data_IF_990092663125
#
_entry.id   IF_990092663125
#
_cell.length_a   1.000
_cell.length_b   1.000
_cell.length_c   1.000
_cell.angle_alpha   90.00
_cell.angle_beta   90.00
_cell.angle_gamma   90.00
#
_symmetry.space_group_name_H-M   'P 1'
#
loop_
_entity.id
_entity.type
_entity.pdbx_description
1 polymer ?
#
# COMPACT_ATOMS: atom_id res chain seq x y z
N UNK A 1 14.24 14.93 -0.71
CA UNK A 1 12.81 15.55 -0.07
C UNK A 1 12.34 16.16 1.26
N UNK A 2 12.83 17.07 1.93
CA UNK A 2 12.26 17.07 3.52
C UNK A 2 11.24 17.67 3.52
N UNK A 3 10.26 17.05 4.06
CA UNK A 3 9.83 16.92 5.21
C UNK A 3 9.30 15.49 4.54
N UNK A 4 9.65 14.24 4.80
CA UNK A 4 9.02 12.91 4.40
C UNK A 4 7.41 12.92 4.62
N UNK A 5 6.99 12.07 3.80
CA UNK A 5 5.51 12.02 3.80
C UNK A 5 5.67 10.55 4.30
N UNK A 6 4.25 10.06 5.45
CA UNK A 6 4.06 9.30 5.66
C UNK A 6 3.19 9.83 7.04
N UNK A 7 2.80 7.95 7.89
CA UNK A 7 1.98 8.47 9.25
C UNK A 7 3.03 8.04 10.02
N UNK A 8 2.45 8.70 11.32
CA UNK A 8 2.85 8.36 12.51
C UNK A 8 2.85 7.28 13.24
N UNK A 9 3.58 6.96 13.81
CA UNK A 9 3.56 5.45 14.14
C UNK A 9 2.83 5.71 15.39
N UNK A 10 1.66 4.54 16.08
CA UNK A 10 1.17 4.65 17.40
C UNK A 10 1.24 3.19 17.58
N UNK A 11 0.26 3.18 18.71
CA UNK A 11 0.76 1.93 19.72
C UNK A 11 0.43 0.42 18.46
N UNK A 12 -0.49 1.33 17.86
CA UNK A 12 -1.19 -0.56 16.77
C UNK A 12 -0.19 -0.53 15.40
N UNK A 13 0.99 0.46 15.42
CA UNK A 13 1.69 0.14 14.56
C UNK A 13 3.17 -0.74 15.49
N UNK A 14 3.28 -0.13 16.28
CA UNK A 14 3.87 -0.55 17.51
C UNK A 14 4.11 -2.14 17.93
N UNK A 15 2.99 -2.56 18.20
CA UNK A 15 2.42 -4.48 17.74
C UNK A 15 2.31 -4.50 16.59
N UNK A 16 2.27 -4.48 15.45
CA UNK A 16 2.26 -4.61 14.07
C UNK A 16 3.99 -4.82 13.81
N UNK A 17 5.15 -3.96 13.48
CA UNK A 17 5.76 -3.92 13.52
C UNK A 17 6.83 -4.97 13.84
N UNK A 18 6.67 -5.44 15.21
CA UNK A 18 7.44 -6.57 16.05
C UNK A 18 6.68 -7.68 15.61
N UNK A 19 5.50 -7.95 15.05
CA UNK A 19 5.17 -9.00 14.08
C UNK A 19 5.50 -9.44 13.12
N UNK A 20 6.16 -7.96 11.88
CA UNK A 20 7.33 -8.11 10.79
C UNK A 20 8.72 -7.89 10.96
N UNK A 21 8.90 -8.95 12.07
CA UNK A 21 10.59 -9.03 12.59
C UNK A 21 11.38 -7.22 12.52
N UNK A 22 10.28 -6.51 12.72
CA UNK A 22 10.93 -4.60 12.92
C UNK A 22 11.02 -4.37 14.21
N UNK A 23 12.23 -3.72 14.40
CA UNK A 23 12.30 -2.84 15.54
C UNK A 23 12.51 -1.69 15.25
N UNK A 24 12.59 -0.70 16.28
CA UNK A 24 13.05 0.52 16.53
C UNK A 24 14.73 0.62 16.62
N UNK A 25 15.64 1.94 15.75
CA UNK A 25 16.53 1.78 16.25
C UNK A 25 16.61 2.64 17.39
N UNK A 26 17.70 2.42 17.83
CA UNK A 26 18.53 2.44 19.05
C UNK A 26 18.27 4.08 19.68
N UNK A 27 18.76 5.00 18.70
CA UNK A 27 18.50 6.14 18.60
C UNK A 27 17.03 6.59 18.59
N UNK A 28 15.91 5.96 18.34
CA UNK A 28 14.74 5.79 17.93
C UNK A 28 13.58 5.88 19.75
N UNK A 29 14.20 5.05 20.50
CA UNK A 29 13.76 4.35 21.47
C UNK A 29 13.51 5.13 22.44
N UNK A 30 14.85 6.10 22.40
CA UNK A 30 14.60 7.22 23.37
C UNK A 30 13.91 8.06 23.05
N UNK A 31 13.25 8.19 22.12
CA UNK A 31 11.62 9.00 21.68
C UNK A 31 10.64 8.56 21.81
N UNK A 32 10.55 6.90 21.85
CA UNK A 32 9.09 6.46 22.25
C UNK A 32 8.60 7.81 24.18
N UNK A 33 9.79 8.05 24.19
CA UNK A 33 8.81 8.72 26.01
C UNK A 33 9.58 9.77 26.02
N UNK A 34 9.48 10.80 24.67
CA UNK A 34 9.26 11.98 24.82
C UNK A 34 8.09 12.02 23.42
N UNK A 35 6.91 12.45 24.22
CA UNK A 35 5.57 13.20 23.30
C UNK A 35 6.39 14.07 22.90
N UNK A 36 7.48 14.92 23.05
CA UNK A 36 7.95 16.29 22.31
C UNK A 36 8.59 16.50 20.91
N UNK A 37 9.15 15.42 20.14
CA UNK A 37 9.92 15.27 19.27
C UNK A 37 8.81 15.56 18.11
N UNK A 38 8.98 16.55 17.00
CA UNK A 38 8.45 16.75 15.83
C UNK A 38 8.59 15.87 14.97
N UNK A 39 9.37 15.04 14.65
CA UNK A 39 9.25 13.85 14.26
C UNK A 39 8.54 12.48 14.05
N UNK A 40 7.67 12.43 13.30
CA UNK A 40 6.00 11.59 13.90
C UNK A 40 6.48 10.55 12.68
N UNK A 41 7.48 10.78 12.01
CA UNK A 41 7.91 9.42 10.77
C UNK A 41 9.09 9.02 10.97
N UNK A 42 8.70 7.26 11.29
CA UNK A 42 10.03 6.84 11.21
C UNK A 42 10.38 6.27 10.16
N UNK A 43 11.27 6.39 9.71
CA UNK A 43 12.05 6.07 8.11
C UNK A 43 12.49 4.67 8.31
N UNK A 44 13.63 4.60 9.13
CA UNK A 44 14.57 3.09 9.04
C UNK A 44 14.32 2.50 10.56
N UNK A 45 14.08 1.00 10.04
CA UNK A 45 13.98 0.07 10.80
C UNK A 45 14.87 -0.82 11.47
N UNK A 46 15.49 -1.19 12.64
CA UNK A 46 16.00 -2.49 12.26
C UNK A 46 15.14 -3.75 12.29
N UNK A 47 15.64 -4.69 11.39
CA UNK A 47 15.23 -6.32 10.81
C UNK A 47 15.81 -7.47 11.66
N UNK A 48 14.55 -7.87 12.89
CA UNK A 48 15.00 -8.42 14.10
C UNK A 48 14.24 -10.06 13.84
N UNK A 49 14.91 -10.71 14.27
CA UNK A 49 14.06 -12.02 14.01
C UNK A 49 12.60 -12.04 14.90
N UNK A 50 11.57 -12.48 14.05
CA UNK A 50 10.49 -12.17 14.31
C UNK A 50 9.55 -13.32 14.98
N UNK A 51 9.77 -13.22 16.11
CA UNK A 51 8.92 -14.36 17.35
C UNK A 51 7.50 -14.63 17.08
N UNK A 52 6.86 -15.23 16.55
CA UNK A 52 5.14 -15.68 16.23
C UNK A 52 4.83 -14.97 14.93
N UNK A 53 5.36 -14.76 14.13
CA UNK A 53 5.11 -14.27 12.60
C UNK A 53 3.71 -14.59 12.53
N UNK A 54 2.75 -14.36 12.74
CA UNK A 54 0.94 -14.59 11.63
C UNK A 54 1.43 -14.15 10.10
N UNK A 55 1.28 -15.17 9.47
CA UNK A 55 1.29 -15.31 7.94
C UNK A 55 0.17 -13.86 7.54
N UNK A 56 0.46 -12.95 6.93
CA UNK A 56 -0.73 -12.15 6.55
C UNK A 56 -0.37 -11.39 4.94
N UNK A 57 -1.61 -11.31 4.41
CA UNK A 57 -0.66 -10.64 2.38
C UNK A 57 0.04 -9.11 3.11
N UNK A 58 -0.06 -8.74 4.33
CA UNK A 58 0.33 -7.35 4.75
C UNK A 58 1.74 -7.86 4.98
N UNK A 59 2.31 -8.98 5.66
CA UNK A 59 3.49 -9.90 5.98
C UNK A 59 4.36 -10.20 4.66
N UNK A 60 3.48 -10.63 3.77
CA UNK A 60 4.03 -11.03 2.11
C UNK A 60 4.92 -9.37 1.90
N UNK A 61 3.94 -8.94 2.04
CA UNK A 61 4.59 -7.51 1.18
C UNK A 61 5.57 -6.72 1.91
N UNK A 62 5.42 -7.11 3.39
CA UNK A 62 6.76 -6.28 4.39
C UNK A 62 8.05 -6.86 4.31
N UNK A 63 7.62 -8.59 3.70
CA UNK A 63 9.17 -9.45 3.44
C UNK A 63 9.61 -9.42 2.16
N UNK A 64 8.91 -9.11 1.60
CA UNK A 64 9.20 -8.37 -0.53
C UNK A 64 10.02 -7.13 -0.06
N UNK A 65 9.60 -6.75 0.48
CA UNK A 65 10.10 -4.74 0.48
C UNK A 65 11.30 -5.20 1.15
N UNK A 66 11.54 -5.64 2.53
CA UNK A 66 12.94 -6.42 2.94
C UNK A 66 13.54 -6.85 2.14
N UNK A 67 13.17 -8.20 1.51
CA UNK A 67 14.43 -8.92 0.65
C UNK A 67 14.70 -7.79 -0.38
N UNK A 68 14.14 -6.96 -0.55
CA UNK A 68 14.66 -5.84 -2.23
C UNK A 68 15.60 -4.86 -1.16
N UNK A 69 14.92 -4.26 -0.02
CA UNK A 69 15.99 -3.32 0.29
C UNK A 69 17.15 -4.22 0.96
N UNK A 70 17.52 -5.03 1.26
CA UNK A 70 18.45 -5.50 2.00
C UNK A 70 19.57 -6.26 0.32
N UNK A 71 18.69 -6.41 -0.44
CA UNK A 71 19.31 -6.34 -1.99
C UNK A 71 20.12 -5.54 -2.65
N UNK A 72 19.54 -4.16 -2.59
CA UNK A 72 20.18 -2.85 -2.79
C UNK A 72 21.35 -2.11 -1.61
N UNK A 73 20.72 -2.69 -0.10
CA UNK A 73 21.80 -1.94 0.95
C UNK A 73 22.51 -2.48 0.88
N UNK A 74 22.36 -4.04 1.52
CA UNK A 74 23.16 -5.11 1.87
C UNK A 74 23.47 -4.84 3.50
N UNK A 75 22.35 -4.10 3.97
CA UNK A 75 22.71 -3.94 5.67
C UNK A 75 21.29 -4.65 6.29
N UNK A 76 21.28 -5.10 7.36
CA UNK A 76 20.43 -5.26 8.42
C UNK A 76 18.82 -4.28 8.32
N UNK A 77 19.19 -2.94 7.95
CA UNK A 77 17.92 -1.95 8.52
C UNK A 77 17.30 -1.53 7.41
N UNK A 78 15.96 -1.83 7.79
CA UNK A 78 14.91 -1.77 6.36
C UNK A 78 14.27 -0.17 6.69
N UNK A 79 14.41 0.36 4.84
CA UNK A 79 13.95 1.64 4.98
C UNK A 79 12.79 1.39 4.59
N UNK A 80 11.43 1.70 4.86
CA UNK A 80 9.97 1.70 4.78
C UNK A 80 10.21 2.60 3.23
N UNK A 81 10.68 2.99 2.36
CA UNK A 81 10.25 3.72 1.28
C UNK A 81 10.18 2.49 0.26
N UNK A 82 10.94 1.44 0.36
CA UNK A 82 11.02 0.26 -0.34
C UNK A 82 9.48 -0.83 -0.72
N UNK A 83 9.02 -0.65 0.83
CA UNK A 83 7.65 -0.83 0.70
C UNK A 83 6.11 0.15 0.41
N UNK A 84 6.62 1.49 0.10
CA UNK A 84 5.95 2.23 -0.38
C UNK A 84 6.21 2.18 -1.78
N UNK A 85 7.45 1.93 -2.08
CA UNK A 85 7.66 1.68 -3.50
C UNK A 85 6.61 0.19 -4.52
N UNK A 86 6.85 -0.28 -3.47
CA UNK A 86 5.92 -2.03 -3.61
C UNK A 86 4.53 -1.29 -4.48
N UNK A 87 4.28 -0.47 -3.15
CA UNK A 87 2.80 -0.54 -3.08
C UNK A 87 2.22 0.58 -4.12
N UNK A 88 3.23 1.60 -4.52
CA UNK A 88 3.47 2.25 -5.54
C UNK A 88 3.23 1.40 -7.20
N UNK A 89 4.24 0.77 -7.40
CA UNK A 89 4.55 -0.39 -8.75
C UNK A 89 2.60 -0.99 -8.47
N UNK A 90 2.48 -1.64 -7.65
CA UNK A 90 0.94 -2.50 -7.33
C UNK A 90 -0.33 -1.33 -7.80
N UNK A 91 -0.11 0.17 -7.36
CA UNK A 91 -1.38 0.89 -7.32
C UNK A 91 -1.63 1.41 -8.99
N UNK A 92 -0.24 1.67 -9.64
CA UNK A 92 -0.54 2.47 -10.91
C UNK A 92 -0.85 1.31 -11.77
N UNK A 93 -0.98 0.45 -11.89
CA UNK A 93 -1.55 -0.41 -12.61
C UNK A 93 -3.48 -0.65 -12.46
N UNK A 94 -3.82 -0.54 -10.86
CA UNK A 94 -5.03 -0.83 -10.57
C UNK A 94 -5.94 0.80 -11.23
N UNK A 95 -4.92 1.96 -11.06
CA UNK A 95 -5.65 3.00 -11.49
C UNK A 95 -5.54 2.98 -12.54
N UNK A 96 -4.89 2.67 -13.58
CA UNK A 96 -4.77 2.39 -15.12
C UNK A 96 -5.70 1.91 -15.58
N UNK A 97 -6.29 0.42 -14.83
CA UNK A 97 -7.48 -0.71 -15.15
C UNK A 97 -8.20 -0.10 -14.87
N UNK A 98 -8.57 1.12 -14.10
CA UNK A 98 -9.99 1.78 -13.89
C UNK A 98 -10.40 2.63 -14.16
N UNK A 99 -9.11 3.51 -14.86
CA UNK A 99 -9.69 4.80 -15.41
C UNK A 99 -9.91 4.30 -17.21
N UNK A 100 -9.42 3.64 -17.37
CA UNK A 100 -8.77 2.78 -18.71
C UNK A 100 -10.59 2.18 -18.88
N UNK A 101 -11.25 1.52 -18.08
CA UNK A 101 -12.54 0.81 -17.92
C UNK A 101 -13.62 1.70 -17.80
N UNK A 102 -13.48 2.97 -17.11
CA UNK A 102 -14.18 3.99 -17.71
C UNK A 102 -14.33 4.53 -18.04
N UNK A 103 -13.35 5.13 -19.18
CA UNK A 103 -13.24 5.72 -20.37
C UNK A 103 -13.50 4.75 -21.77
N UNK A 104 -13.67 3.67 -21.41
CA UNK A 104 -14.35 2.72 -22.37
C UNK A 104 -16.16 3.08 -22.54
N UNK A 105 -16.26 3.71 -21.58
CA UNK A 105 -17.68 3.96 -21.27
C UNK A 105 -18.56 5.23 -21.83
N UNK A 106 -17.43 6.16 -21.69
CA UNK A 106 -17.55 7.51 -22.39
C UNK A 106 -17.75 8.15 -24.24
N UNK A 107 -18.80 8.06 -24.55
CA UNK A 107 -18.90 8.94 -26.10
C UNK A 107 -18.10 9.56 -26.07
N UNK A 108 -18.23 11.10 -25.39
CA UNK A 108 -17.08 12.27 -26.22
C UNK A 108 -15.83 12.27 -25.62
N UNK A 109 -15.27 12.82 -26.45
CA UNK A 109 -13.53 13.21 -26.00
C UNK A 109 -13.69 14.23 -24.67
N UNK A 110 -14.77 14.92 -24.44
CA UNK A 110 -14.54 16.09 -23.39
C UNK A 110 -15.10 15.06 -22.22
N UNK A 111 -15.89 14.33 -22.29
CA UNK A 111 -16.28 13.53 -20.81
C UNK A 111 -14.94 12.87 -20.15
N UNK A 112 -14.36 11.73 -21.17
CA UNK A 112 -12.86 11.49 -20.88
C UNK A 112 -11.92 11.89 -20.37
N UNK A 113 -12.06 13.40 -20.72
CA UNK A 113 -10.41 14.20 -20.24
C UNK A 113 -11.16 14.60 -18.52
N UNK A 114 -12.47 14.77 -18.67
CA UNK A 114 -12.78 15.45 -17.56
C UNK A 114 -12.72 14.11 -16.28
N UNK A 115 -13.14 12.87 -16.63
CA UNK A 115 -13.36 11.86 -15.92
C UNK A 115 -11.63 11.50 -15.51
N UNK A 116 -10.76 11.49 -16.45
CA UNK A 116 -9.59 10.99 -16.11
C UNK A 116 -8.90 12.12 -15.31
N UNK A 117 -9.49 13.01 -15.30
CA UNK A 117 -8.55 14.38 -14.62
C UNK A 117 -9.09 13.97 -13.04
N UNK A 118 -10.19 13.99 -12.99
CA UNK A 118 -11.25 13.58 -11.66
C UNK A 118 -10.81 12.39 -11.41
N UNK A 119 -10.24 11.39 -11.68
CA UNK A 119 -9.66 9.96 -11.25
C UNK A 119 -8.38 10.60 -10.96
N UNK A 120 -7.40 11.09 -11.45
CA UNK A 120 -5.82 11.79 -10.73
C UNK A 120 -6.06 11.98 -9.97
N UNK A 121 -7.11 12.88 -10.00
CA UNK A 121 -6.92 13.97 -8.52
C UNK A 121 -7.61 13.34 -7.16
N UNK A 122 -8.69 12.46 -7.64
CA UNK A 122 -9.37 11.58 -6.24
C UNK A 122 -8.06 10.24 -5.72
N UNK A 123 -7.42 9.84 -7.01
CA UNK A 123 -6.76 8.38 -6.74
C UNK A 123 -5.17 8.91 -6.49
N UNK A 124 -4.80 10.11 -6.94
CA UNK A 124 -3.53 10.49 -6.61
C UNK A 124 -3.58 11.31 -5.42
N UNK A 125 -4.78 11.84 -4.46
CA UNK A 125 -4.50 12.22 -3.44
C UNK A 125 -3.47 12.18 -2.16
N UNK A 126 -2.53 12.84 -1.86
CA UNK A 126 -1.31 12.81 -0.89
C UNK A 126 -2.04 12.23 0.30
N UNK A 127 -3.44 12.15 1.19
CA UNK A 127 -3.50 11.25 2.09
C UNK A 127 -3.80 10.26 2.24
N UNK A 128 -4.19 9.28 0.85
CA UNK A 128 -3.82 8.13 0.58
C UNK A 128 -2.27 7.51 0.29
N UNK A 129 -1.44 8.50 -0.69
CA UNK A 129 -0.13 7.98 -0.48
C UNK A 129 0.72 8.10 0.35
N UNK A 130 0.11 9.12 1.44
CA UNK A 130 1.21 8.71 2.67
C UNK A 130 1.13 7.67 3.47
N UNK A 131 -0.30 6.97 3.17
CA UNK A 131 -0.07 5.23 3.85
C UNK A 131 0.64 4.35 3.36
N UNK A 132 1.42 4.39 2.12
CA UNK A 132 1.94 3.60 1.33
C UNK A 132 3.54 3.81 2.34
N UNK A 133 3.72 4.52 2.70
CA UNK A 133 5.22 5.05 3.74
C UNK A 133 4.98 4.63 4.97
N UNK A 134 4.00 3.50 5.67
CA UNK A 134 3.37 3.29 6.43
C UNK A 134 3.31 1.52 6.97
N UNK A 135 3.71 1.14 8.15
CA UNK A 135 3.03 -0.13 8.62
C UNK A 135 1.60 -0.50 8.41
N UNK A 136 0.46 0.56 8.20
CA UNK A 136 -0.67 0.33 8.10
C UNK A 136 -1.27 -0.98 7.01
N UNK A 137 -2.45 -1.10 7.27
CA UNK A 137 -2.92 -2.19 6.07
C UNK A 137 -3.58 -1.39 4.71
N UNK A 138 -3.48 -0.40 5.18
CA UNK A 138 -4.80 0.73 4.64
C UNK A 138 -4.24 0.76 3.26
N UNK A 139 -3.04 0.71 2.92
CA UNK A 139 -2.66 0.86 1.80
C UNK A 139 -2.96 0.04 0.93
N UNK A 140 -2.64 -1.33 1.45
CA UNK A 140 -3.46 -2.18 0.61
C UNK A 140 -4.90 -2.66 0.33
N UNK A 141 -5.85 -2.19 1.50
CA UNK A 141 -7.18 -2.28 1.26
C UNK A 141 -7.21 -1.03 0.02
N UNK A 142 -6.72 -0.03 0.26
CA UNK A 142 -6.64 0.96 -1.16
C UNK A 142 -6.15 0.42 -2.38
N UNK A 143 -5.13 -0.09 -2.26
CA UNK A 143 -5.19 -0.95 -3.92
C UNK A 143 -6.29 -1.91 -4.11
N UNK A 144 -6.59 -3.02 -3.23
CA UNK A 144 -7.80 -4.15 -3.58
C UNK A 144 -8.70 -3.32 -4.07
N UNK A 145 -9.17 -2.07 -3.83
CA UNK A 145 -10.54 -1.89 -3.81
C UNK A 145 -10.34 -0.66 -5.66
N UNK A 146 -9.19 -0.28 -5.96
CA UNK A 146 -8.87 0.15 -7.13
C UNK A 146 -9.38 -0.87 -8.24
N UNK A 147 -8.24 -2.06 -7.89
CA UNK A 147 -8.82 -3.30 -8.63
C UNK A 147 -9.99 -4.05 -8.65
N UNK A 148 -10.79 -4.17 -8.03
CA UNK A 148 -12.42 -4.52 -7.64
C UNK A 148 -13.01 -3.37 -8.38
N UNK A 149 -13.05 -2.24 -8.74
CA UNK A 149 -13.81 -1.68 -9.01
C UNK A 149 -13.29 -1.52 -10.75
N UNK A 150 -12.20 -1.19 -11.16
CA UNK A 150 -11.65 -1.66 -12.52
C UNK A 150 -12.09 -2.89 -12.99
N UNK A 151 -12.02 -4.05 -11.88
CA UNK A 151 -12.24 -5.35 -12.61
C UNK A 151 -13.66 -5.39 -12.94
N UNK A 152 -14.86 -4.81 -12.36
CA UNK A 152 -15.83 -4.57 -12.23
C UNK A 152 -16.69 -4.06 -13.62
N UNK A 153 -15.92 -2.77 -13.73
CA UNK A 153 -16.24 -1.95 -14.41
C UNK A 153 -15.87 -2.57 -16.19
N UNK A 154 -14.97 -2.88 -16.16
CA UNK A 154 -14.39 -4.31 -17.59
C UNK A 154 -15.15 -5.22 -17.84
N UNK A 155 -15.63 -6.21 -16.48
CA UNK A 155 -16.41 -7.24 -16.94
C UNK A 155 -17.72 -7.16 -17.81
N UNK A 156 -18.27 -5.66 -17.45
CA UNK A 156 -19.75 -5.18 -18.23
C UNK A 156 -19.69 -5.11 -19.72
N UNK A 157 -18.16 -4.55 -20.10
CA UNK A 157 -17.84 -4.35 -21.53
C UNK A 157 -16.87 -5.49 -22.12
N UNK A 158 -16.69 -6.48 -21.93
CA UNK A 158 -15.55 -6.63 -22.36
C UNK A 158 -15.38 -8.47 -22.29
N UNK A 159 -16.38 -9.37 -23.04
CA UNK A 159 -16.60 -10.76 -22.87
C UNK A 159 -15.74 -11.59 -22.92
N UNK A 160 -14.18 -11.34 -23.88
CA UNK A 160 -13.34 -12.01 -24.06
C UNK A 160 -12.29 -12.12 -22.95
N UNK A 161 -12.60 -11.30 -22.08
CA UNK A 161 -11.13 -10.91 -21.01
C UNK A 161 -12.13 -11.11 -19.82
N UNK A 162 -13.30 -11.93 -20.04
CA UNK A 162 -14.09 -11.73 -18.80
C UNK A 162 -13.49 -12.82 -17.85
N UNK A 163 -12.78 -13.95 -17.74
CA UNK A 163 -12.42 -14.74 -17.02
C UNK A 163 -11.17 -13.94 -15.99
N UNK A 164 -10.17 -13.19 -17.24
CA UNK A 164 -9.02 -12.44 -16.06
C UNK A 164 -9.85 -11.29 -15.09
N UNK A 165 -10.79 -10.77 -15.67
CA UNK A 165 -11.12 -9.94 -14.72
C UNK A 165 -12.06 -10.45 -13.38
N UNK A 166 -12.53 -11.47 -13.45
CA UNK A 166 -12.92 -12.61 -12.37
C UNK A 166 -12.17 -13.02 -11.70
N UNK A 167 -11.12 -13.30 -12.43
CA UNK A 167 -10.07 -13.69 -11.27
C UNK A 167 -9.12 -12.39 -10.50
N UNK A 168 -9.17 -10.98 -11.03
CA UNK A 168 -8.61 -10.31 -10.18
C UNK A 168 -9.74 -9.72 -9.25
N UNK A 169 -11.01 -9.63 -9.85
CA UNK A 169 -11.97 -9.63 -9.22
C UNK A 169 -12.27 -10.00 -7.68
N UNK A 170 -11.82 -11.66 -7.75
CA UNK A 170 -11.38 -12.49 -6.81
C UNK A 170 -11.05 -12.15 -5.77
N UNK A 171 -9.26 -12.22 -6.56
CA UNK A 171 -8.42 -12.28 -5.58
C UNK A 171 -8.18 -11.00 -4.86
N UNK A 172 -8.48 -9.97 -5.10
CA UNK A 172 -8.57 -8.23 -4.71
C UNK A 172 -10.13 -8.67 -3.37
N UNK A 173 -11.19 -9.39 -3.70
CA UNK A 173 -11.87 -9.67 -2.95
C UNK A 173 -11.94 -10.24 -1.33
N UNK A 174 -10.84 -11.57 -1.75
CA UNK A 174 -10.39 -12.21 -1.34
C UNK A 174 -9.15 -12.11 0.08
N UNK A 175 -8.40 -10.70 -0.85
CA UNK A 175 -7.22 -10.29 -0.04
C UNK A 175 -7.80 -9.47 0.94
N UNK A 176 -9.10 -8.49 0.41
CA UNK A 176 -9.53 -7.53 1.22
C UNK A 176 -10.33 -8.38 2.43
N UNK A 177 -11.23 -9.54 2.01
CA UNK A 177 -11.87 -10.23 3.39
C UNK A 177 -10.62 -10.81 4.75
N UNK A 178 -9.33 -11.11 3.39
CA UNK A 178 -8.40 -11.43 4.57
C UNK A 178 -7.72 -9.98 5.60
N UNK A 179 -7.82 -8.94 4.94
CA UNK A 179 -7.06 -8.35 5.75
C UNK A 179 -8.32 -7.49 7.04
N UNK A 180 -9.89 -7.23 6.22
CA UNK A 180 -10.63 -6.58 7.15
C UNK A 180 -10.71 -8.41 8.51
N UNK A 181 -10.89 -9.40 8.48
CA UNK A 181 -11.14 -10.29 9.64
C UNK A 181 -9.95 -9.92 10.74
N UNK A 182 -9.07 -9.09 10.77
CA UNK A 182 -8.35 -8.87 11.46
C UNK A 182 -7.78 -7.50 12.03
N UNK A 183 -8.45 -6.62 11.69
CA UNK A 183 -8.69 -5.27 12.23
C UNK A 183 -10.21 -4.91 12.98
#
# INVERSE_FOLDING_TARGET
ISPYLGVANDSMANQKMKGFGLDYLEKDTAREDSFQSNEYFIKTYESVHADGQEFTVHTLFVTAAKAVDSFFTGDNLFDIRFLGALYGICWLPGVFLLIKSALERVKYFSEGVVLSVAGVLIFADVSYLTYFNSLYTDALIYICILYAAGASLALHKNSRWSPAYILILTISGTVFCFISRRC
#
